data_IF_613633964449
#
_entry.id   IF_613633964449
#
_cell.length_a   1.000
_cell.length_b   1.000
_cell.length_c   1.000
_cell.angle_alpha   90.00
_cell.angle_beta   90.00
_cell.angle_gamma   90.00
#
_symmetry.space_group_name_H-M   'P 1'
#
loop_
_entity.id
_entity.type
_entity.pdbx_description
1 polymer ?
#
# COMPACT_ATOMS: atom_id res chain seq x y z
N UNK A 1 8.97 5.94 -11.10
CA UNK A 1 7.84 5.66 -11.36
C UNK A 1 7.20 4.74 -11.45
N UNK A 2 8.05 3.82 -12.11
CA UNK A 2 7.17 1.92 -12.16
C UNK A 2 7.16 1.42 -10.78
N UNK A 3 8.05 1.62 -10.09
CA UNK A 3 8.51 0.90 -8.67
C UNK A 3 6.88 1.40 -7.75
N UNK A 4 6.88 2.68 -8.01
CA UNK A 4 5.57 3.35 -7.25
C UNK A 4 4.29 2.50 -7.36
N UNK A 5 4.23 2.36 -8.92
CA UNK A 5 3.21 1.57 -9.29
C UNK A 5 3.15 -0.01 -8.68
N UNK A 6 4.27 -0.72 -8.74
CA UNK A 6 4.25 -2.19 -8.14
C UNK A 6 4.20 -2.43 -6.79
N UNK A 7 5.03 -1.15 -5.94
CA UNK A 7 4.04 -1.26 -4.37
C UNK A 7 2.50 -0.86 -4.00
N UNK A 8 1.72 0.15 -4.97
CA UNK A 8 0.71 0.43 -4.87
C UNK A 8 -0.30 -1.12 -5.36
N UNK A 9 0.25 -1.30 -6.21
CA UNK A 9 -0.52 -2.82 -6.55
C UNK A 9 -0.19 -3.56 -5.83
N UNK A 10 1.16 -3.88 -5.07
CA UNK A 10 0.58 -5.02 -3.94
C UNK A 10 0.42 -4.56 -2.70
N UNK A 11 0.15 -3.54 -1.90
CA UNK A 11 -0.56 -2.66 -1.40
C UNK A 11 -2.21 -2.87 -1.66
N UNK A 12 -2.47 -2.93 -2.58
CA UNK A 12 -4.21 -3.17 -3.28
C UNK A 12 -3.93 -4.62 -3.15
N UNK A 13 -3.41 -5.14 -3.02
CA UNK A 13 -3.55 -6.98 -3.17
C UNK A 13 -3.95 -7.24 -1.66
N UNK A 14 -2.75 -6.68 -0.92
CA UNK A 14 -3.01 -6.83 0.19
C UNK A 14 -4.63 -6.32 1.21
N UNK A 15 -4.69 -5.41 0.29
CA UNK A 15 -6.12 -4.82 1.22
C UNK A 15 -7.33 -5.40 1.06
N UNK A 16 -7.49 -6.03 -1.15
CA UNK A 16 -9.00 -6.42 -1.52
C UNK A 16 -8.78 -7.81 -1.64
N UNK A 17 -7.75 -8.79 -1.45
CA UNK A 17 -7.62 -10.40 -1.07
C UNK A 17 -8.70 -10.24 0.03
N UNK A 18 -8.08 -10.46 1.00
CA UNK A 18 -9.19 -10.40 2.16
C UNK A 18 -10.39 -10.77 1.86
N UNK A 19 -11.06 -8.93 1.21
CA UNK A 19 -12.30 -8.63 0.94
C UNK A 19 -12.54 -9.34 -0.21
N UNK A 20 -12.18 -10.33 -1.02
CA UNK A 20 -12.78 -10.23 -2.30
C UNK A 20 -14.23 -10.86 -2.27
N UNK A 21 -14.76 -11.50 -1.48
CA UNK A 21 -15.97 -11.69 -1.38
C UNK A 21 -17.38 -10.55 -1.19
N UNK A 22 -16.27 -9.52 -0.64
CA UNK A 22 -17.19 -8.19 -0.67
C UNK A 22 -17.44 -7.57 -2.00
N UNK A 23 -15.75 -7.70 -2.49
CA UNK A 23 -15.76 -6.57 -3.76
C UNK A 23 -16.67 -7.36 -5.29
N UNK A 24 -16.64 -8.97 -4.84
CA UNK A 24 -17.14 -9.49 -5.98
C UNK A 24 -18.99 -9.62 -5.55
N UNK A 25 -19.14 -8.80 -4.77
CA UNK A 25 -21.05 -8.46 -4.63
C UNK A 25 -21.25 -7.31 -5.21
N UNK A 26 -20.21 -6.58 -5.84
CA UNK A 26 -20.23 -5.39 -6.48
C UNK A 26 -21.60 -4.09 -5.66
N UNK A 27 -21.53 -4.34 -4.41
CA UNK A 27 -21.87 -3.79 -3.73
C UNK A 27 -21.85 -2.26 -3.05
N UNK A 28 -21.45 -1.20 -3.67
CA UNK A 28 -21.37 -0.21 -3.29
C UNK A 28 -21.51 0.52 -1.87
N UNK A 29 -21.87 -0.17 -0.68
CA UNK A 29 -22.67 0.33 0.19
C UNK A 29 -21.86 -0.61 1.10
N UNK A 30 -21.66 -2.18 0.62
CA UNK A 30 -20.68 -3.39 1.62
C UNK A 30 -19.12 -2.87 1.93
N UNK A 31 -18.94 -2.19 0.37
CA UNK A 31 -17.61 -2.07 0.00
C UNK A 31 -17.01 -0.74 0.72
N UNK A 32 -17.88 -0.06 0.69
CA UNK A 32 -17.84 1.02 1.73
C UNK A 32 -17.68 0.52 3.24
N UNK A 33 -18.64 0.10 3.84
CA UNK A 33 -18.50 -0.33 5.40
C UNK A 33 -17.02 -1.26 5.39
N UNK A 34 -16.69 -1.85 4.17
CA UNK A 34 -14.57 -2.54 4.70
C UNK A 34 -13.77 -1.62 4.09
N UNK A 35 -12.93 -0.77 5.26
CA UNK A 35 -11.97 0.15 5.13
C UNK A 35 -11.15 -0.40 4.57
N UNK A 36 -10.66 -1.92 5.02
CA UNK A 36 -9.42 -2.22 4.05
C UNK A 36 -9.86 -2.60 2.33
N UNK A 37 -10.65 -2.82 2.17
CA UNK A 37 -11.22 -2.68 0.82
C UNK A 37 -11.33 -1.75 0.52
N UNK A 38 -11.45 -0.44 1.10
CA UNK A 38 -11.97 0.94 0.50
C UNK A 38 -10.36 1.24 -0.30
N UNK A 39 -9.01 0.69 1.00
CA UNK A 39 -8.04 1.48 0.68
C UNK A 39 -7.67 0.69 -0.32
N UNK A 40 -7.55 -0.52 -0.29
CA UNK A 40 -7.08 -1.37 -1.09
C UNK A 40 -7.53 -0.38 -2.93
N UNK A 41 -8.87 -0.54 -3.02
CA UNK A 41 -9.25 0.15 -4.13
C UNK A 41 -8.76 2.08 -4.41
N UNK A 42 -8.57 2.46 -3.44
CA UNK A 42 -7.63 3.91 -3.23
C UNK A 42 -6.60 3.46 -4.28
N UNK A 43 -5.88 2.37 -3.34
CA UNK A 43 -4.30 2.18 -4.00
C UNK A 43 -4.25 1.38 -5.23
N UNK A 44 -4.84 0.89 -5.86
CA UNK A 44 -5.36 0.48 -6.76
C UNK A 44 -5.78 1.66 -7.64
N UNK A 45 -6.38 2.82 -7.78
CA UNK A 45 -6.50 4.73 -8.37
C UNK A 45 -5.57 4.91 -8.09
N UNK A 46 -4.54 4.65 -7.55
CA UNK A 46 -3.03 5.82 -7.29
C UNK A 46 -2.45 5.18 -8.15
N UNK A 47 -1.84 3.44 -8.52
CA UNK A 47 -1.19 2.87 -9.48
C UNK A 47 -1.46 3.06 -10.70
N UNK A 48 -2.88 2.95 -11.08
CA UNK A 48 -3.27 3.69 -12.25
C UNK A 48 -2.89 4.94 -12.50
N UNK A 49 -3.31 6.06 -12.02
CA UNK A 49 -2.96 7.04 -12.11
C UNK A 49 -1.52 7.59 -12.26
N UNK A 50 -0.90 7.30 -11.83
CA UNK A 50 1.26 7.13 -11.35
C UNK A 50 1.80 6.13 -12.41
N UNK A 51 0.96 5.35 -13.10
CA UNK A 51 1.24 4.64 -14.08
C UNK A 51 0.66 5.36 -15.88
N UNK A 52 0.02 6.21 -15.62
CA UNK A 52 -0.27 7.06 -16.84
C UNK A 52 0.43 8.49 -16.52
N UNK A 53 1.34 8.27 -15.40
CA UNK A 53 2.93 9.32 -15.40
C UNK A 53 2.03 10.80 -14.97
N UNK A 54 1.02 10.57 -13.78
CA UNK A 54 0.45 11.36 -13.15
C UNK A 54 1.32 11.86 -12.27
N UNK A 55 2.27 12.89 -12.38
CA UNK A 55 3.01 12.94 -11.52
C UNK A 55 2.96 14.18 -10.38
N UNK A 56 1.65 14.79 -10.98
CA UNK A 56 0.96 15.97 -9.74
C UNK A 56 0.27 15.40 -8.87
N UNK A 57 0.55 14.26 -8.54
CA UNK A 57 -0.37 13.51 -7.69
C UNK A 57 0.83 12.79 -6.45
N UNK A 58 2.29 13.42 -6.67
CA UNK A 58 3.11 12.89 -5.90
C UNK A 58 2.84 13.05 -4.09
N UNK A 59 2.52 14.35 -4.06
CA UNK A 59 2.19 15.12 -2.21
C UNK A 59 1.16 14.10 -2.08
N UNK A 60 -0.25 13.44 -2.82
CA UNK A 60 -0.91 12.65 -2.20
C UNK A 60 -0.38 11.26 -1.84
N UNK A 61 0.31 11.01 -2.36
CA UNK A 61 1.23 9.07 -2.64
C UNK A 61 2.30 9.74 -1.21
N UNK A 62 2.48 10.89 -0.88
CA UNK A 62 3.37 10.83 0.17
C UNK A 62 2.55 10.88 1.32
N UNK A 63 1.62 11.74 1.66
CA UNK A 63 0.45 11.75 2.50
C UNK A 63 -0.21 10.55 2.64
N UNK A 64 -0.37 9.48 1.43
CA UNK A 64 -1.09 7.93 1.84
C UNK A 64 0.16 7.45 2.41
N UNK A 65 1.50 7.59 2.48
CA UNK A 65 2.48 6.70 2.84
C UNK A 65 2.73 7.32 4.48
N UNK A 66 2.63 8.43 4.26
CA UNK A 66 2.37 8.86 6.52
C UNK A 66 1.54 8.47 6.77
N UNK A 67 -0.36 7.88 6.15
CA UNK A 67 -0.90 7.24 6.47
C UNK A 67 -0.69 5.48 7.06
N UNK A 68 0.28 5.28 5.65
CA UNK A 68 0.24 3.46 6.26
C UNK A 68 1.38 3.86 7.45
N UNK A 69 2.24 4.39 6.99
CA UNK A 69 3.27 4.61 8.83
C UNK A 69 3.07 5.03 10.24
N UNK A 70 1.55 5.72 10.14
CA UNK A 70 1.08 6.25 11.37
C UNK A 70 -0.16 4.89 11.50
N UNK A 71 -1.19 5.49 10.71
CA UNK A 71 -2.67 4.35 11.05
C UNK A 71 -2.45 2.87 11.20
N UNK A 72 -1.97 2.96 10.21
CA UNK A 72 -1.74 1.26 9.91
C UNK A 72 -0.63 0.84 10.45
N UNK A 73 0.47 1.18 10.92
CA UNK A 73 1.40 0.53 12.32
C UNK A 73 0.79 0.86 13.13
N UNK A 74 -0.07 1.54 13.88
CA UNK A 74 -0.38 1.70 14.91
C UNK A 74 -1.54 0.76 15.36
N UNK A 75 -2.64 0.59 14.37
CA UNK A 75 -3.81 -0.27 14.40
C UNK A 75 -3.06 -2.36 14.24
N UNK A 76 -1.57 -2.46 13.99
CA UNK A 76 -1.18 -3.76 13.70
C UNK A 76 -0.57 -3.90 15.20
N UNK A 77 -0.05 -2.59 15.96
CA UNK A 77 0.68 -2.71 17.00
C UNK A 77 -0.37 -2.77 18.01
N UNK A 78 -1.99 -2.08 18.13
CA UNK A 78 -2.67 -2.57 19.09
C UNK A 78 -2.84 -4.32 18.57
N UNK A 79 -3.20 -4.80 17.78
CA UNK A 79 -3.71 -5.69 17.74
C UNK A 79 -2.96 -7.18 18.06
N UNK A 80 -1.30 -6.65 18.35
CA UNK A 80 0.07 -7.52 18.92
C UNK A 80 0.53 -7.89 17.25
N UNK A 81 0.04 -7.45 16.41
CA UNK A 81 0.96 -7.72 15.28
C UNK A 81 1.94 -7.54 15.06
N UNK A 82 3.55 -7.47 15.47
CA UNK A 82 4.20 -6.91 15.49
C UNK A 82 5.14 -7.00 14.15
N UNK A 83 5.10 -8.38 13.51
CA UNK A 83 5.66 -8.68 12.66
C UNK A 83 5.01 -8.16 10.85
N UNK A 84 3.41 -8.26 10.65
CA UNK A 84 2.76 -7.21 9.85
C UNK A 84 3.38 -5.68 10.12
N UNK A 85 2.77 -5.18 11.26
CA UNK A 85 3.27 -4.07 11.71
C UNK A 85 4.60 -3.20 11.13
N UNK A 86 5.76 -3.97 11.27
CA UNK A 86 7.19 -3.54 10.65
C UNK A 86 7.16 -3.78 9.15
N UNK A 87 6.32 -4.78 8.55
CA UNK A 87 6.44 -4.58 7.32
C UNK A 87 5.42 -3.50 6.65
N UNK A 88 4.22 -3.07 7.15
CA UNK A 88 3.77 -1.56 7.11
C UNK A 88 4.44 -0.67 6.90
N UNK A 89 5.55 -0.54 8.27
CA UNK A 89 6.12 0.81 8.23
C UNK A 89 7.24 0.74 7.37
N UNK A 90 7.85 -0.23 6.99
CA UNK A 90 9.44 -0.21 5.96
C UNK A 90 8.71 0.09 4.79
N UNK A 91 7.34 -1.02 4.34
CA UNK A 91 6.75 -0.34 3.03
C UNK A 91 6.52 1.21 3.20
N UNK A 92 5.85 1.80 3.68
CA UNK A 92 5.38 2.86 3.82
C UNK A 92 6.95 4.05 3.66
N UNK A 93 7.63 4.00 4.31
CA UNK A 93 8.90 4.50 4.53
C UNK A 93 9.61 4.25 3.22
N UNK A 94 9.71 3.27 2.24
CA UNK A 94 10.39 2.80 1.13
C UNK A 94 9.95 3.51 0.24
N UNK A 95 8.36 3.51 0.12
CA UNK A 95 7.20 4.44 -0.61
C UNK A 95 7.57 6.00 -0.80
N UNK A 96 7.77 6.21 0.17
CA UNK A 96 7.71 7.61 0.66
C UNK A 96 9.55 8.12 -0.04
N UNK A 97 10.15 7.07 0.25
CA UNK A 97 12.14 7.60 -0.22
C UNK A 97 11.66 7.74 -2.09
N UNK A 98 11.43 6.61 -2.28
CA UNK A 98 11.19 6.38 -3.60
C UNK A 98 9.95 7.94 -4.47
N UNK A 99 9.51 8.40 -3.88
CA UNK A 99 9.29 9.66 -4.37
C UNK A 99 9.95 10.72 -4.31
N UNK A 100 10.60 10.72 -3.46
CA UNK A 100 11.78 12.04 -2.93
C UNK A 100 13.28 11.51 -3.62
N UNK A 101 13.63 10.42 -4.33
CA UNK A 101 14.94 10.19 -4.84
C UNK A 101 14.61 10.11 -6.11
N UNK A 102 15.27 11.32 -7.04
CA UNK A 102 14.97 11.00 -8.40
C UNK A 102 16.31 10.03 -9.39
N UNK A 103 17.83 9.73 -8.08
CA UNK A 103 18.31 8.80 -8.62
C UNK A 103 18.18 7.53 -8.85
N UNK A 104 18.67 6.94 -9.90
CA UNK A 104 18.16 5.45 -10.11
C UNK A 104 19.11 3.98 -9.32
N UNK A 105 20.09 4.58 -8.52
CA UNK A 105 20.40 3.25 -7.28
C UNK A 105 19.61 3.38 -6.22
N UNK A 106 19.32 5.15 -5.79
CA UNK A 106 18.67 4.66 -4.07
C UNK A 106 17.23 4.15 -4.48
N UNK A 107 16.44 4.59 -5.62
CA UNK A 107 15.15 4.14 -5.96
C UNK A 107 15.07 2.54 -6.07
N UNK A 108 16.01 1.56 -6.79
CA UNK A 108 16.40 0.45 -6.61
C UNK A 108 15.88 -0.09 -5.88
N UNK A 109 16.96 0.00 -4.36
CA UNK A 109 17.00 -0.56 -3.56
C UNK A 109 15.70 0.14 -2.03
N UNK A 110 15.36 1.60 -2.17
CA UNK A 110 13.67 1.74 -1.97
C UNK A 110 12.75 0.60 -2.51
N UNK A 111 13.13 0.73 -3.65
CA UNK A 111 11.98 -0.21 -4.17
C UNK A 111 12.11 -1.92 -3.68
N UNK A 112 13.37 -2.38 -3.88
CA UNK A 112 13.37 -3.96 -3.42
C UNK A 112 12.87 -4.22 -1.83
N UNK A 113 13.34 -2.92 -1.01
CA UNK A 113 12.81 -3.00 0.39
C UNK A 113 11.45 -2.81 0.49
N UNK A 114 10.60 -1.66 -0.43
CA UNK A 114 9.07 -1.63 -0.11
C UNK A 114 9.00 -2.90 -0.78
N UNK A 115 8.98 -3.82 -1.95
CA UNK A 115 8.41 -5.08 -2.37
C UNK A 115 7.98 -5.76 -1.51
N UNK A 116 9.35 -6.19 -1.38
CA UNK A 116 9.33 -7.51 0.05
C UNK A 116 8.79 -7.21 1.55
N UNK A 117 8.43 -6.13 1.76
CA UNK A 117 7.66 -5.12 2.78
C UNK A 117 6.58 -5.77 2.18
N UNK A 118 6.03 -5.14 1.49
CA UNK A 118 4.57 -5.01 1.29
C UNK A 118 4.32 -6.41 0.76
N UNK A 119 4.83 -7.35 0.08
CA UNK A 119 4.30 -8.38 -0.76
C UNK A 119 4.62 -9.78 0.91
N UNK A 120 5.44 -9.51 1.87
CA UNK A 120 5.32 -10.20 3.01
C UNK A 120 3.59 -9.40 3.61
N UNK A 121 3.63 -8.72 3.87
CA UNK A 121 2.59 -8.05 4.22
C UNK A 121 1.12 -8.50 4.06
N UNK A 122 1.24 -8.71 2.66
CA UNK A 122 0.26 -9.08 1.75
C UNK A 122 -0.18 -10.46 1.96
N UNK A 123 0.51 -11.34 2.03
CA UNK A 123 0.84 -12.68 1.81
C UNK A 123 0.21 -13.20 3.90
N UNK A 124 0.73 -12.41 4.67
CA UNK A 124 0.15 -12.26 6.23
C UNK A 124 -1.19 -11.89 6.82
N UNK A 125 -1.40 -10.72 5.79
CA UNK A 125 -2.91 -10.63 5.77
C UNK A 125 -4.01 -11.54 4.98
N UNK A 126 -3.50 -11.83 4.29
CA UNK A 126 -4.57 -12.65 3.17
C UNK A 126 -4.62 -14.43 3.95
N UNK A 127 -3.84 -14.83 4.92
CA UNK A 127 -3.39 -15.83 5.83
C UNK A 127 -4.57 -15.91 6.77
N UNK A 128 -5.22 -14.56 6.82
CA UNK A 128 -6.09 -14.43 7.67
C UNK A 128 -7.97 -14.22 7.67
#
# INVERSE_FOLDING_TARGET
MWAIVVMFGLSSAGGMLPAVGVLMSLDPIKIATNPLALIGVIDLVFAGCIGLGMVNLYPAVRFRAALGLGFFGLILFIQGRHAPMLAAITGSVSLYLCTIFVSMVPVIISAGVGLTALGYLALQVSSN
#
